data_IF_438244922202
#
_entry.id   IF_438244922202
#
_cell.length_a   1.000
_cell.length_b   1.000
_cell.length_c   1.000
_cell.angle_alpha   90.00
_cell.angle_beta   90.00
_cell.angle_gamma   90.00
#
_symmetry.space_group_name_H-M   'P 1'
#
loop_
_entity.id
_entity.type
_entity.pdbx_description
1 polymer ?
#
# COMPACT_ATOMS: atom_id res chain seq x y z
N UNK A 1 12.15 11.14 3.05
CA UNK A 1 12.69 10.48 2.12
C UNK A 1 13.93 11.44 1.04
N UNK A 2 13.39 12.41 0.79
CA UNK A 2 13.99 13.42 0.48
C UNK A 2 15.50 14.23 0.88
N UNK A 3 15.37 14.33 2.20
CA UNK A 3 16.39 14.15 3.09
C UNK A 3 17.32 13.43 3.51
N UNK A 4 17.24 11.84 2.87
CA UNK A 4 18.48 10.83 2.49
C UNK A 4 18.90 11.02 1.09
N UNK A 5 20.30 10.24 1.25
CA UNK A 5 21.22 10.16 0.08
C UNK A 5 20.58 8.74 -0.91
N UNK A 6 20.98 8.72 -2.03
CA UNK A 6 21.08 8.00 -2.72
C UNK A 6 20.74 6.58 -2.22
N UNK A 7 21.65 6.53 -1.85
CA UNK A 7 22.24 4.76 -1.11
C UNK A 7 20.98 4.67 -0.03
N UNK A 8 20.95 5.30 0.75
CA UNK A 8 19.81 5.42 1.71
C UNK A 8 18.13 5.12 1.40
N UNK A 9 18.29 5.97 0.64
CA UNK A 9 16.84 5.23 -0.54
C UNK A 9 16.59 4.05 -0.89
N UNK A 10 17.95 3.42 -1.40
CA UNK A 10 18.43 2.34 -1.87
C UNK A 10 17.81 1.51 -0.56
N UNK A 11 18.58 1.50 -0.30
CA UNK A 11 18.82 0.98 1.28
C UNK A 11 17.66 0.71 1.99
N UNK A 12 16.40 1.84 1.82
CA UNK A 12 15.53 1.86 2.75
C UNK A 12 14.25 0.64 1.96
N UNK A 13 14.37 0.91 0.61
CA UNK A 13 13.43 0.13 -0.23
C UNK A 13 14.24 -1.15 -0.50
N UNK A 14 15.40 -1.55 -0.41
CA UNK A 14 15.54 -3.09 -0.54
C UNK A 14 15.23 -3.57 0.26
N UNK A 15 15.88 -3.21 1.39
CA UNK A 15 15.43 -4.28 2.84
C UNK A 15 13.98 -3.94 3.30
N UNK A 16 12.83 -3.35 2.62
CA UNK A 16 11.75 -3.46 3.01
C UNK A 16 10.82 -4.67 1.92
N UNK A 17 11.29 -4.75 0.40
CA UNK A 17 11.53 -5.79 -0.56
C UNK A 17 11.98 -6.84 -0.11
N UNK A 18 13.06 -7.04 0.73
CA UNK A 18 13.40 -8.40 0.82
C UNK A 18 12.86 -9.21 1.89
N UNK A 19 12.27 -8.41 3.12
CA UNK A 19 11.02 -8.75 4.43
C UNK A 19 10.19 -9.35 3.70
N UNK A 20 9.24 -8.65 2.91
CA UNK A 20 8.38 -8.47 2.13
C UNK A 20 8.26 -10.48 1.54
N UNK A 21 9.56 -10.18 0.62
CA UNK A 21 9.74 -11.24 -0.47
C UNK A 21 9.93 -12.21 0.11
N UNK A 22 10.72 -12.26 1.18
CA UNK A 22 11.03 -13.49 2.37
C UNK A 22 10.03 -14.44 2.95
N UNK A 23 9.12 -13.51 3.08
CA UNK A 23 7.38 -13.97 3.77
C UNK A 23 6.69 -14.77 2.67
N UNK A 24 6.47 -13.83 1.70
CA UNK A 24 5.28 -14.02 0.79
C UNK A 24 5.91 -14.42 -0.75
N UNK A 25 6.80 -14.60 -1.29
CA UNK A 25 7.47 -14.68 -2.36
C UNK A 25 6.92 -13.72 -3.77
N UNK A 26 6.10 -12.42 -3.04
CA UNK A 26 6.04 -11.53 -4.10
C UNK A 26 7.42 -10.38 -3.90
N UNK A 27 6.82 -10.05 -5.27
CA UNK A 27 8.30 -8.21 -5.10
C UNK A 27 7.17 -7.05 -5.66
N UNK A 28 6.68 -6.17 -4.55
CA UNK A 28 5.95 -5.24 -4.62
C UNK A 28 6.39 -4.72 -5.82
N UNK A 29 5.32 -4.22 -6.64
CA UNK A 29 5.26 -3.28 -7.49
C UNK A 29 5.36 -1.73 -7.04
N UNK A 30 4.28 -1.11 -6.21
CA UNK A 30 3.97 0.00 -5.66
C UNK A 30 4.53 0.35 -4.14
N UNK A 31 5.22 1.39 -3.89
CA UNK A 31 5.30 1.90 -2.60
C UNK A 31 4.57 3.47 -2.36
N UNK A 32 5.00 3.67 -0.91
CA UNK A 32 4.33 5.43 -0.60
C UNK A 32 5.24 5.53 0.25
N UNK A 33 5.87 6.96 -0.39
CA UNK A 33 6.65 7.66 0.92
C UNK A 33 6.32 7.82 2.01
N UNK A 34 7.27 8.06 3.20
CA UNK A 34 6.85 8.33 4.51
C UNK A 34 6.30 9.91 4.24
N UNK A 35 5.67 10.83 4.65
CA UNK A 35 4.91 11.52 4.68
C UNK A 35 4.32 12.28 3.23
N UNK A 36 4.60 11.03 2.11
CA UNK A 36 3.90 11.78 0.65
C UNK A 36 5.41 13.04 0.31
N UNK A 37 6.97 12.27 0.89
CA UNK A 37 7.87 13.07 0.73
C UNK A 37 8.64 12.77 -0.29
N UNK A 38 8.39 13.08 -1.78
CA UNK A 38 8.96 12.67 -3.04
C UNK A 38 9.55 13.57 -3.96
N UNK A 39 10.08 13.88 -4.15
CA UNK A 39 11.06 14.72 -5.56
C UNK A 39 11.22 14.03 -6.80
N UNK A 40 11.70 14.86 -7.96
CA UNK A 40 12.14 14.06 -9.20
C UNK A 40 13.09 13.09 -9.11
N UNK A 41 14.18 13.41 -7.86
CA UNK A 41 15.18 12.65 -7.59
C UNK A 41 15.24 10.92 -7.12
N UNK A 42 13.92 11.04 -6.09
CA UNK A 42 13.37 10.11 -5.30
C UNK A 42 12.48 9.01 -6.85
N UNK A 43 12.07 9.69 -7.24
CA UNK A 43 10.89 9.20 -7.80
C UNK A 43 12.14 8.41 -8.97
N UNK A 44 12.44 9.24 -9.54
CA UNK A 44 14.10 8.92 -10.43
C UNK A 44 14.54 7.29 -10.02
N UNK A 45 15.15 7.30 -9.09
CA UNK A 45 15.84 6.74 -8.11
C UNK A 45 14.60 5.16 -8.12
N UNK A 46 13.64 5.08 -7.64
CA UNK A 46 13.03 3.97 -7.36
C UNK A 46 12.66 3.47 -8.44
N UNK A 47 12.06 4.33 -9.53
CA UNK A 47 11.87 3.78 -10.68
C UNK A 47 12.54 3.28 -11.35
N UNK A 48 13.89 3.16 -11.54
CA UNK A 48 15.36 2.16 -11.61
C UNK A 48 14.77 1.34 -11.11
N UNK A 49 14.62 0.81 -10.13
CA UNK A 49 14.68 -0.13 -8.91
C UNK A 49 13.42 -1.35 -9.48
N UNK A 50 12.33 -0.45 -10.56
CA UNK A 50 11.26 -1.09 -10.37
C UNK A 50 9.85 -1.00 -9.96
N UNK A 51 10.12 0.33 -8.95
CA UNK A 51 9.18 0.45 -8.48
C UNK A 51 8.04 2.31 -8.89
N UNK A 52 7.00 1.84 -8.63
CA UNK A 52 5.62 3.24 -8.58
C UNK A 52 5.48 3.59 -7.25
N UNK A 53 5.70 5.08 -7.82
CA UNK A 53 5.30 5.94 -6.81
C UNK A 53 3.91 6.02 -6.70
N UNK A 54 3.34 5.78 -5.41
CA UNK A 54 1.89 5.76 -5.01
C UNK A 54 1.42 6.92 -4.10
N UNK A 55 0.85 8.12 -4.59
CA UNK A 55 0.33 9.21 -3.46
C UNK A 55 -1.03 8.86 -3.43
N UNK A 56 -2.04 9.68 -2.21
CA UNK A 56 -3.10 9.12 -2.35
C UNK A 56 -3.55 10.81 -2.82
N UNK A 57 -4.93 10.74 -3.37
CA UNK A 57 -5.63 11.73 -4.08
C UNK A 57 -5.83 13.20 -3.50
N UNK A 58 -5.29 14.23 -3.95
CA UNK A 58 -5.66 15.22 -2.91
C UNK A 58 -7.02 15.51 -2.73
N UNK A 59 -7.25 16.12 -1.26
CA UNK A 59 -8.61 16.52 -0.35
C UNK A 59 -9.00 14.56 -0.33
N UNK A 60 -8.21 13.47 -0.73
CA UNK A 60 -8.40 12.42 0.00
C UNK A 60 -8.12 11.81 0.99
N UNK A 61 -7.09 12.81 2.24
CA UNK A 61 -6.73 12.20 3.58
C UNK A 61 -8.01 12.32 4.46
N UNK A 62 -7.64 11.23 5.44
CA UNK A 62 -8.83 11.21 6.53
C UNK A 62 -8.43 11.88 7.86
N UNK A 63 -6.89 12.11 7.67
CA UNK A 63 -6.42 12.32 8.94
C UNK A 63 -6.25 11.84 10.10
N UNK A 64 -6.38 10.47 10.10
CA UNK A 64 -7.03 9.87 11.52
C UNK A 64 -5.51 9.58 12.29
N UNK A 65 -4.78 9.74 11.41
CA UNK A 65 -3.35 9.66 12.46
C UNK A 65 -2.98 10.81 13.58
N UNK A 66 -4.42 11.35 13.46
CA UNK A 66 -4.58 12.90 14.34
C UNK A 66 -5.17 12.26 15.46
N UNK A 67 -5.64 11.13 15.47
CA UNK A 67 -6.87 10.47 16.76
C UNK A 67 -6.02 10.32 17.64
N UNK A 68 -4.79 9.06 17.83
CA UNK A 68 -3.68 8.72 18.48
C UNK A 68 -3.18 10.22 19.57
N UNK A 69 -2.92 11.19 18.51
CA UNK A 69 -2.02 12.67 18.84
C UNK A 69 -3.15 13.24 19.76
N UNK A 70 -4.87 12.89 19.76
CA UNK A 70 -6.06 14.02 20.56
C UNK A 70 -6.45 15.12 19.59
N UNK A 71 -5.91 15.22 18.66
CA UNK A 71 -5.81 16.61 18.13
C UNK A 71 -6.90 17.00 17.29
N UNK A 72 -7.27 15.27 16.75
CA UNK A 72 -8.84 15.43 16.39
C UNK A 72 -9.90 14.09 16.98
N UNK A 73 -11.30 14.06 16.57
CA UNK A 73 -11.90 12.73 16.81
C UNK A 73 -12.44 12.04 15.59
N UNK A 74 -13.09 11.05 16.24
CA UNK A 74 -13.24 10.24 14.89
C UNK A 74 -14.27 11.67 14.37
N UNK A 75 -15.70 12.32 15.27
CA UNK A 75 -16.30 12.53 14.22
C UNK A 75 -15.55 13.31 12.97
N UNK A 76 -14.91 14.20 13.87
CA UNK A 76 -13.97 15.27 12.81
C UNK A 76 -13.06 14.19 11.70
N UNK A 77 -12.69 12.58 11.83
CA UNK A 77 -12.68 12.29 10.60
C UNK A 77 -13.70 11.95 9.38
N UNK A 78 -14.60 11.64 10.45
CA UNK A 78 -15.71 11.46 9.39
C UNK A 78 -16.44 12.34 8.93
N UNK A 79 -16.05 13.77 9.59
CA UNK A 79 -16.53 15.15 8.62
C UNK A 79 -15.16 15.30 7.18
N UNK A 80 -13.85 14.91 7.86
CA UNK A 80 -12.73 15.67 6.65
C UNK A 80 -13.28 14.47 5.51
N UNK A 81 -13.63 13.22 5.32
CA UNK A 81 -14.03 12.37 5.01
C UNK A 81 -15.24 12.31 3.90
N UNK A 82 -16.24 13.18 4.71
CA UNK A 82 -17.45 13.58 4.09
C UNK A 82 -16.99 14.83 2.95
N UNK A 83 -16.34 15.70 3.57
CA UNK A 83 -16.00 16.72 2.76
C UNK A 83 -15.05 16.13 1.31
N UNK A 84 -14.16 15.40 1.47
CA UNK A 84 -13.82 14.44 0.02
C UNK A 84 -14.52 14.25 -0.72
N UNK A 85 -15.83 13.48 -0.17
CA UNK A 85 -16.38 12.18 -1.06
C UNK A 85 -17.40 13.66 -2.07
N UNK A 86 -17.72 15.13 -1.45
CA UNK A 86 -18.04 16.19 -2.12
C UNK A 86 -17.29 16.09 -3.07
N UNK A 87 -16.04 16.01 -3.24
CA UNK A 87 -15.12 16.22 -4.72
C UNK A 87 -15.71 15.27 -5.31
N UNK A 88 -16.13 14.57 -5.56
CA UNK A 88 -16.09 13.63 -6.72
C UNK A 88 -16.65 13.64 -7.37
N UNK A 89 -17.84 14.57 -8.17
CA UNK A 89 -18.05 15.58 -9.10
C UNK A 89 -17.20 16.17 -9.76
N UNK A 90 -16.31 16.18 -9.06
CA UNK A 90 -14.96 17.17 -9.84
C UNK A 90 -13.98 16.13 -10.38
N UNK A 91 -13.65 15.01 -10.07
CA UNK A 91 -12.52 13.76 -10.39
C UNK A 91 -13.08 13.69 -11.66
N UNK A 92 -12.09 13.26 -12.61
CA UNK A 92 -12.04 12.48 -13.31
C UNK A 92 -11.62 10.64 -13.53
N UNK A 93 -11.61 10.21 -12.42
CA UNK A 93 -11.75 8.74 -12.05
C UNK A 93 -11.29 8.53 -10.96
N UNK A 94 -11.26 7.67 -10.15
CA UNK A 94 -10.94 6.90 -9.24
C UNK A 94 -10.72 8.12 -8.00
N UNK A 95 -10.39 7.08 -7.01
CA UNK A 95 -9.66 7.98 -5.53
C UNK A 95 -8.63 6.94 -5.03
N UNK A 96 -8.13 7.67 -5.04
CA UNK A 96 -6.49 6.75 -3.67
C UNK A 96 -6.83 7.40 -2.32
N UNK A 97 -7.11 6.89 -0.94
CA UNK A 97 -7.67 7.16 0.07
C UNK A 97 -5.98 6.77 1.36
N UNK A 98 -6.21 7.93 1.67
CA UNK A 98 -4.97 7.88 2.93
C UNK A 98 -5.56 7.48 4.52
N UNK A 99 -5.37 6.16 5.13
CA UNK A 99 -5.37 5.77 6.40
C UNK A 99 -4.16 5.50 7.08
N UNK A 100 -4.51 5.13 8.34
CA UNK A 100 -3.60 4.51 8.90
C UNK A 100 -4.02 3.23 9.83
N UNK A 101 -3.39 2.42 9.77
CA UNK A 101 -3.61 1.03 10.74
C UNK A 101 -2.72 0.84 12.23
N UNK A 102 -1.86 1.67 12.05
CA UNK A 102 -1.06 0.91 13.53
C UNK A 102 -1.70 1.22 14.90
N UNK A 103 -2.36 1.85 14.80
CA UNK A 103 -3.73 2.20 16.04
C UNK A 103 -5.35 1.55 16.32
N UNK A 104 -5.64 1.13 16.96
CA UNK A 104 -6.97 0.70 17.24
C UNK A 104 -7.83 1.60 16.86
N UNK A 105 -7.49 3.09 17.33
CA UNK A 105 -8.43 3.95 17.39
C UNK A 105 -8.20 4.21 15.58
N UNK A 106 -7.91 4.22 14.76
CA UNK A 106 -7.70 4.97 13.30
C UNK A 106 -8.23 3.38 12.81
N UNK A 107 -8.05 2.42 12.86
CA UNK A 107 -8.86 1.17 12.42
C UNK A 107 -10.27 1.01 12.79
N UNK A 108 -10.55 1.74 14.09
CA UNK A 108 -11.78 1.91 14.03
C UNK A 108 -12.71 2.78 13.84
N UNK A 109 -12.54 3.71 12.53
CA UNK A 109 -13.05 4.64 11.86
C UNK A 109 -12.60 3.85 10.19
N UNK A 110 -12.14 2.61 10.06
CA UNK A 110 -12.12 2.06 8.45
C UNK A 110 -13.10 1.62 7.91
N UNK A 111 -13.39 0.82 8.68
CA UNK A 111 -15.02 -0.09 8.39
C UNK A 111 -16.26 1.56 7.89
N UNK A 112 -16.55 2.42 8.96
CA UNK A 112 -17.28 3.14 8.77
C UNK A 112 -17.06 4.53 7.63
N UNK A 113 -15.81 4.72 7.07
CA UNK A 113 -15.27 5.25 6.02
C UNK A 113 -15.72 4.36 5.00
N UNK A 114 -15.24 2.98 4.88
CA UNK A 114 -15.49 2.33 4.08
C UNK A 114 -16.85 2.54 3.60
N UNK A 115 -17.71 2.20 4.39
CA UNK A 115 -19.32 2.48 3.93
C UNK A 115 -19.67 3.62 3.67
N UNK A 116 -19.34 4.64 4.04
CA UNK A 116 -19.46 5.87 3.45
C UNK A 116 -19.45 6.39 1.79
N UNK A 117 -17.89 5.39 2.05
CA UNK A 117 -17.50 5.39 0.02
C UNK A 117 -18.48 4.95 -0.21
N UNK A 118 -18.78 3.68 -0.02
CA UNK A 118 -19.94 2.82 -0.88
C UNK A 118 -20.90 2.91 -0.95
N UNK A 119 -21.75 3.75 0.15
CA UNK A 119 -22.83 4.81 -0.06
C UNK A 119 -22.80 5.36 -1.16
N UNK A 120 -21.52 6.18 -1.37
CA UNK A 120 -21.44 7.23 -2.43
C UNK A 120 -21.19 6.88 -3.99
N UNK A 121 -21.17 5.05 -4.27
CA UNK A 121 -21.03 4.77 -5.34
C UNK A 121 -19.94 4.36 -5.45
N UNK A 122 -18.64 4.40 -4.70
CA UNK A 122 -17.38 4.38 -4.66
C UNK A 122 -17.21 2.71 -4.68
N UNK A 123 -16.15 1.97 -5.26
CA UNK A 123 -15.80 0.36 -5.24
C UNK A 123 -14.60 0.36 -4.36
N UNK A 124 -14.31 -0.17 -3.48
CA UNK A 124 -12.84 -0.50 -2.98
C UNK A 124 -12.41 -1.57 -4.40
N UNK A 125 -11.21 -1.21 -3.98
CA UNK A 125 -9.79 -2.12 -4.46
C UNK A 125 -8.60 -1.87 -3.90
N UNK A 126 -7.67 -2.92 -5.06
CA UNK A 126 -6.40 -2.78 -4.68
C UNK A 126 -6.13 -1.88 -5.53
N UNK A 127 -4.96 -1.62 -5.42
CA UNK A 127 -4.26 -0.12 -6.14
C UNK A 127 -3.89 -0.54 -7.46
N UNK A 128 -3.95 -1.83 -8.10
CA UNK A 128 -3.53 -2.23 -9.53
C UNK A 128 -4.61 -2.39 -9.72
N UNK A 129 -6.20 -2.75 -9.46
CA UNK A 129 -7.15 -2.80 -10.54
C UNK A 129 -7.43 -1.04 -10.00
N UNK A 130 -7.29 -0.04 -9.10
CA UNK A 130 -7.25 1.63 -9.38
C UNK A 130 -6.81 2.09 -10.98
N UNK A 131 -5.43 1.35 -10.98
CA UNK A 131 -4.67 2.19 -11.90
C UNK A 131 -4.51 1.25 -13.24
N UNK A 132 -5.83 0.12 -13.39
CA UNK A 132 -5.79 -1.27 -14.66
C UNK A 132 -4.02 -1.62 -14.85
N UNK A 133 -3.47 -1.61 -13.56
CA UNK A 133 -2.30 -2.80 -13.83
C UNK A 133 -2.44 -4.20 -13.95
N UNK A 134 -2.32 -4.99 -15.08
CA UNK A 134 -2.33 -6.28 -14.94
C UNK A 134 -1.44 -7.17 -14.00
N UNK A 135 -0.58 -6.63 -13.75
CA UNK A 135 0.86 -7.29 -13.24
C UNK A 135 1.00 -6.48 -11.74
N UNK A 136 0.31 -6.62 -10.94
CA UNK A 136 0.87 -6.21 -9.80
C UNK A 136 1.90 -6.66 -8.65
N UNK A 137 2.60 -7.38 -9.05
CA UNK A 137 3.92 -7.57 -8.65
C UNK A 137 5.30 -7.30 -10.04
N UNK A 138 6.65 -7.52 -9.42
CA UNK A 138 7.71 -7.24 -10.30
C UNK A 138 8.09 -8.30 -10.96
N UNK A 139 7.62 -9.34 -10.05
CA UNK A 139 8.02 -10.98 -10.43
C UNK A 139 6.42 -11.80 -11.12
N UNK A 140 5.81 -10.94 -11.66
CA UNK A 140 4.18 -11.11 -11.67
C UNK A 140 4.54 -12.20 -12.96
N UNK A 141 4.92 -11.99 -13.94
CA UNK A 141 5.63 -13.26 -14.82
C UNK A 141 6.41 -14.97 -14.59
N UNK A 142 7.48 -14.48 -13.33
CA UNK A 142 7.20 -16.14 -12.76
C UNK A 142 6.36 -16.48 -12.02
N UNK A 143 5.96 -15.57 -11.52
CA UNK A 143 4.20 -16.13 -10.56
C UNK A 143 3.15 -16.85 -11.22
N UNK A 144 3.06 -16.40 -12.97
CA UNK A 144 2.27 -16.98 -13.86
C UNK A 144 2.61 -18.14 -14.10
N UNK A 145 4.10 -18.43 -14.71
CA UNK A 145 4.71 -19.57 -15.25
C UNK A 145 4.55 -20.84 -14.26
N UNK A 146 4.67 -20.48 -12.51
CA UNK A 146 4.30 -21.60 -11.56
C UNK A 146 3.20 -21.69 -11.30
N UNK A 147 2.68 -20.61 -11.89
CA UNK A 147 1.06 -21.51 -11.56
C UNK A 147 0.38 -22.40 -12.78
N UNK A 148 1.04 -22.05 -13.75
CA UNK A 148 0.54 -22.98 -15.40
C UNK A 148 1.42 -24.22 -15.09
N UNK A 149 2.95 -24.05 -14.47
CA UNK A 149 3.39 -25.45 -14.26
C UNK A 149 2.93 -26.43 -13.65
N UNK A 150 2.19 -25.50 -12.07
CA UNK A 150 1.27 -26.18 -11.54
C UNK A 150 0.35 -26.89 -11.80
N UNK A 151 -0.81 -27.07 -12.98
CA UNK A 151 -1.44 -27.32 -13.24
C UNK A 151 -1.28 -28.53 -14.47
N UNK A 152 0.02 -28.70 -15.34
CA UNK A 152 0.33 -29.99 -15.89
C UNK A 152 0.34 -31.11 -15.17
N UNK A 153 0.03 -32.12 -15.93
CA UNK A 153 -0.06 -33.54 -14.46
C UNK A 153 1.46 -33.84 -14.32
N UNK A 154 1.76 -33.63 -13.01
CA UNK A 154 3.01 -34.20 -12.67
C UNK A 154 3.21 -36.08 -13.13
N UNK A 155 3.30 -36.07 -14.38
CA UNK A 155 3.57 -37.16 -14.82
C UNK A 155 4.40 -38.31 -13.42
N UNK A 156 3.53 -39.33 -12.83
CA UNK A 156 3.65 -39.86 -11.45
C UNK A 156 5.36 -40.75 -12.00
N UNK A 157 6.44 -40.21 -11.19
CA UNK A 157 7.45 -41.02 -11.52
C UNK A 157 7.31 -42.00 -10.20
N UNK A 158 7.70 -43.39 -10.38
CA UNK A 158 7.37 -44.38 -9.76
C UNK A 158 7.90 -43.73 -7.94
N UNK A 159 7.47 -43.94 -7.05
CA UNK A 159 7.77 -43.92 -5.73
C UNK A 159 8.50 -45.04 -5.39
N UNK A 160 9.56 -45.02 -5.43
CA UNK A 160 10.76 -45.56 -4.42
C UNK A 160 10.24 -45.49 -3.24
N UNK A 161 10.25 -46.82 -2.85
CA UNK A 161 9.69 -47.33 -1.24
C UNK A 161 10.85 -46.65 -0.31
N UNK A 162 10.04 -45.64 0.32
CA UNK A 162 10.93 -45.48 2.14
C UNK A 162 11.48 -46.70 2.43
N UNK A 163 12.89 -46.36 2.94
CA UNK A 163 13.23 -47.09 3.92
C UNK A 163 12.94 -46.43 6.09
N UNK A 164 11.92 -47.45 6.24
CA UNK A 164 11.72 -46.46 7.88
C UNK A 164 12.71 -46.54 8.56
N UNK A 165 13.47 -45.22 9.04
CA UNK A 165 14.10 -44.96 9.99
C UNK A 165 13.74 -44.31 11.65
N UNK A 166 13.45 -45.15 12.49
CA UNK A 166 12.58 -45.02 13.49
C UNK A 166 13.35 -43.62 14.25
N UNK A 167 12.33 -42.53 14.29
CA UNK A 167 13.07 -41.63 14.97
C UNK A 167 12.22 -41.46 16.25
N UNK A 168 12.73 -41.41 17.52
CA UNK A 168 11.65 -41.09 18.88
C UNK A 168 11.77 -39.74 19.23
N UNK A 169 10.78 -39.21 19.74
CA UNK A 169 10.48 -38.57 19.89
C UNK A 169 10.99 -37.67 21.50
N UNK A 170 11.72 -36.83 21.31
CA UNK A 170 12.00 -35.90 22.47
C UNK A 170 11.50 -34.48 22.68
N UNK A 171 10.57 -34.55 23.50
CA UNK A 171 9.60 -33.07 23.83
C UNK A 171 11.15 -31.91 24.18
N UNK A 172 10.76 -30.74 23.79
CA UNK A 172 11.14 -29.35 24.31
C UNK A 172 10.20 -28.88 25.24
N UNK A 173 10.36 -28.65 26.23
CA UNK A 173 9.90 -27.69 27.02
C UNK A 173 9.60 -25.92 26.29
N UNK A 174 8.56 -25.29 26.24
CA UNK A 174 8.38 -24.27 25.49
C UNK A 174 8.19 -23.34 27.33
N UNK A 175 8.98 -22.59 27.48
CA UNK A 175 9.11 -21.64 28.73
C UNK A 175 7.67 -20.80 27.91
N UNK A 176 7.02 -20.16 28.65
CA UNK A 176 6.43 -18.56 28.29
C UNK A 176 6.88 -17.00 28.64
N UNK A 177 6.99 -16.79 27.66
CA UNK A 177 7.64 -14.93 27.59
C UNK A 177 6.27 -14.06 27.95
N UNK A 178 6.62 -13.07 29.04
CA UNK A 178 5.84 -12.45 29.67
C UNK A 178 6.21 -11.55 28.78
N UNK A 179 4.84 -10.18 28.43
CA UNK A 179 5.46 -9.24 28.10
C UNK A 179 5.52 -7.73 28.90
N UNK A 180 6.80 -7.33 28.38
CA UNK A 180 7.04 -5.84 28.77
C UNK A 180 6.73 -5.01 28.29
N UNK A 181 6.01 -4.24 28.95
CA UNK A 181 5.58 -2.58 28.92
C UNK A 181 6.43 -1.53 28.17
N UNK A 182 6.44 -1.36 27.17
CA UNK A 182 7.07 -0.42 26.19
C UNK A 182 6.93 1.19 26.79
N UNK A 183 7.91 1.51 27.19
CA UNK A 183 8.28 2.96 27.30
C UNK A 183 7.27 4.32 26.25
N UNK A 184 6.71 5.17 26.21
CA UNK A 184 5.80 5.95 25.17
C UNK A 184 7.10 6.83 24.38
N UNK A 185 7.13 6.07 23.09
CA UNK A 185 8.03 7.23 22.22
C UNK A 185 7.58 8.31 21.75
N UNK A 186 7.63 9.40 21.92
CA UNK A 186 7.09 11.09 21.25
C UNK A 186 7.65 11.14 20.24
N UNK A 187 6.56 11.12 19.68
CA UNK A 187 6.23 11.59 18.23
C UNK A 187 6.62 12.80 17.23
N UNK A 188 7.77 13.16 16.66
CA UNK A 188 8.07 14.73 16.45
C UNK A 188 7.14 14.85 15.20
N UNK A 189 6.62 16.25 15.51
CA UNK A 189 5.68 17.11 14.74
C UNK A 189 5.53 17.04 13.08
N UNK A 190 4.29 16.32 12.77
CA UNK A 190 4.34 16.67 10.80
C UNK A 190 4.22 18.43 10.81
N UNK A 191 4.94 18.35 9.47
CA UNK A 191 5.35 19.68 8.91
C UNK A 191 3.94 20.15 8.17
N UNK A 192 3.71 21.12 8.35
CA UNK A 192 2.78 21.54 7.37
C UNK A 192 3.54 21.95 5.89
N UNK A 193 2.62 22.10 5.02
CA UNK A 193 3.21 22.26 3.74
C UNK A 193 3.35 23.52 3.36
N UNK A 194 4.74 24.04 2.69
CA UNK A 194 4.90 25.33 2.29
C UNK A 194 4.26 25.29 0.68
N UNK A 195 3.34 26.60 1.03
CA UNK A 195 3.64 27.12 0.01
C UNK A 195 4.95 27.72 -0.90
N UNK A 196 4.59 26.87 -2.16
CA UNK A 196 5.90 27.47 -3.22
C UNK A 196 5.04 27.20 -4.90
N UNK A 197 4.96 28.46 -5.01
CA UNK A 197 4.43 28.49 -6.65
C UNK A 197 5.90 27.80 -7.03
N UNK A 198 5.69 26.81 -8.09
CA UNK A 198 6.37 26.46 -9.20
C UNK A 198 5.60 25.81 -10.16
N UNK A 199 5.10 26.27 -11.72
CA UNK A 199 4.82 25.79 -12.31
C UNK A 199 5.89 24.21 -13.11
N UNK A 200 5.66 23.07 -12.83
CA UNK A 200 6.11 22.28 -13.45
C UNK A 200 5.29 20.65 -13.33
N UNK A 201 6.03 19.84 -14.14
CA UNK A 201 4.99 18.53 -14.45
C UNK A 201 4.76 17.21 -13.83
N UNK A 202 3.56 17.64 -13.22
CA UNK A 202 2.91 16.61 -12.12
C UNK A 202 2.77 15.64 -13.04
N UNK A 203 3.75 15.16 -13.63
CA UNK A 203 3.06 13.42 -14.64
C UNK A 203 3.46 12.17 -14.48
N UNK A 204 4.20 12.20 -13.24
CA UNK A 204 4.59 10.67 -12.49
C UNK A 204 4.72 10.44 -11.38
N UNK A 205 3.60 10.72 -10.48
CA UNK A 205 2.96 10.24 -9.30
C UNK A 205 1.69 9.56 -9.82
N UNK A 206 1.28 8.94 -9.57
CA UNK A 206 -0.01 8.13 -9.56
C UNK A 206 -0.87 8.80 -9.02
N UNK A 207 -1.43 10.36 -9.45
CA UNK A 207 -2.50 10.65 -8.98
C UNK A 207 -3.43 10.47 -10.39
N UNK A 208 -4.57 9.96 -10.34
CA UNK A 208 -5.07 9.21 -11.46
C UNK A 208 -5.80 10.71 -12.85
N UNK A 209 -4.70 10.39 -13.48
CA UNK A 209 -4.61 11.74 -14.44
C UNK A 209 -4.89 10.93 -15.94
N UNK A 210 -5.40 11.31 -16.67
CA UNK A 210 -6.84 11.40 -17.92
C UNK A 210 -5.89 10.03 -18.47
N UNK A 211 -6.83 8.87 -19.00
CA UNK A 211 -6.85 8.14 -20.00
C UNK A 211 -7.19 8.42 -21.05
N UNK A 212 -5.99 8.67 -22.13
CA UNK A 212 -6.61 9.37 -23.37
C UNK A 212 -7.14 8.05 -24.25
N UNK A 213 -8.28 8.63 -24.98
CA UNK A 213 -9.97 7.79 -25.19
C UNK A 213 -9.31 7.17 -26.51
N UNK A 214 -8.78 6.27 -27.05
CA UNK A 214 -8.67 5.97 -28.11
C UNK A 214 -9.96 4.90 -28.74
N UNK A 215 -10.71 5.69 -29.92
CA UNK A 215 -11.70 5.40 -30.20
C UNK A 215 -11.97 3.50 -30.56
N UNK A 216 -12.91 3.47 -29.49
CA UNK A 216 -14.56 2.48 -30.31
C UNK A 216 -15.39 1.88 -29.40
N UNK A 217 -16.45 2.16 -29.48
CA UNK A 217 -17.67 1.92 -29.04
C UNK A 217 -17.71 1.81 -27.30
N UNK A 218 -18.88 2.20 -27.12
CA UNK A 218 -19.54 2.33 -25.64
C UNK A 218 -20.26 1.26 -24.89
N UNK A 219 -19.91 1.44 -23.79
CA UNK A 219 -20.36 1.27 -22.90
C UNK A 219 -19.68 0.50 -21.48
N UNK A 220 -18.78 0.84 -21.05
CA UNK A 220 -17.88 0.72 -19.81
C UNK A 220 -18.80 1.95 -18.41
N UNK A 221 -19.14 1.21 -17.63
CA UNK A 221 -19.39 1.77 -16.14
C UNK A 221 -18.28 2.31 -15.60
N UNK A 222 -18.32 3.55 -15.21
CA UNK A 222 -17.31 4.73 -14.35
C UNK A 222 -17.32 4.02 -13.21
N UNK A 223 -16.83 2.88 -12.70
CA UNK A 223 -16.34 2.08 -11.66
C UNK A 223 -15.17 3.13 -10.75
N UNK A 224 -15.84 3.86 -9.94
CA UNK A 224 -14.93 4.99 -9.40
C UNK A 224 -14.44 4.16 -8.36
N UNK A 225 -13.02 4.29 -8.43
CA UNK A 225 -12.71 3.04 -7.39
C UNK A 225 -11.94 4.09 -5.97
N UNK A 226 -12.55 2.79 -4.91
CA UNK A 226 -11.51 3.34 -3.76
C UNK A 226 -10.27 2.38 -3.89
N UNK A 227 -8.85 2.71 -3.32
CA UNK A 227 -7.58 2.36 -3.14
C UNK A 227 -7.34 2.54 -1.35
N UNK A 228 -7.27 1.83 -1.04
CA UNK A 228 -6.64 2.52 0.26
C UNK A 228 -5.35 1.87 1.01
N UNK A 229 -4.28 3.01 0.98
CA UNK A 229 -2.78 2.80 1.27
C UNK A 229 -2.31 3.11 2.41
N UNK A 230 -2.59 1.97 3.60
CA UNK A 230 -2.37 1.60 4.71
C UNK A 230 -0.76 1.88 4.77
N UNK A 231 -0.44 2.82 5.96
CA UNK A 231 1.16 3.15 6.24
C UNK A 231 1.05 2.34 7.23
N UNK A 232 1.72 1.00 7.02
CA UNK A 232 2.56 0.56 7.81
C UNK A 232 3.33 1.06 8.65
N UNK A 233 4.12 1.21 10.02
CA UNK A 233 5.82 1.76 10.54
C UNK A 233 6.40 0.12 10.21
N UNK A 234 7.12 0.26 9.13
CA UNK A 234 8.21 -1.32 9.09
C UNK A 234 9.43 -0.37 9.78
N UNK A 235 9.66 0.49 10.49
CA UNK A 235 10.93 0.70 11.49
C UNK A 235 11.16 0.72 13.12
N UNK A 236 11.80 -0.49 13.14
CA UNK A 236 12.64 -1.15 14.11
C UNK A 236 12.54 -2.51 14.42
N UNK A 237 13.82 -2.87 13.80
CA UNK A 237 14.87 -3.72 14.43
C UNK A 237 15.87 -3.18 14.52
#
# INVERSE_FOLDING_TARGET
>A
MTSLTNEQIVAEIKWAEKIVFDLTGLKTKYWRPPYGDVDNRVREIVRQMGYKTVIWTKEWDSNDWQIPDKTITNKEVFRNFKWALSTIPKLKGGVITLEHDLFTSTVNVAGPLLDMGMKKGLEPMDIARCVNDPEPYQNSALLAQKKEAAKKPVAAKPAAKPAAVPVKPAAVPVKPVTPQAQTPLVAPKAASVPKKDDKETEDEAIAIKEVKKSGATQLAWSAACIAIVAASALLSL
#
